data_IF_569263207519
#
_entry.id   IF_569263207519
#
_cell.length_a   1.000
_cell.length_b   1.000
_cell.length_c   1.000
_cell.angle_alpha   90.00
_cell.angle_beta   90.00
_cell.angle_gamma   90.00
#
_symmetry.space_group_name_H-M   'P 1'
#
loop_
_entity.id
_entity.type
_entity.pdbx_description
1 polymer ?
#
# COMPACT_ATOMS: atom_id res chain seq x y z
N UNK A 1 4.62 -5.84 15.65
CA UNK A 1 5.06 -7.78 14.80
C UNK A 1 3.53 -7.90 14.43
N UNK A 2 3.29 -7.76 12.99
CA UNK A 2 2.18 -8.09 12.52
C UNK A 2 1.51 -9.34 12.81
N UNK A 3 0.46 -8.89 13.40
CA UNK A 3 -0.62 -10.31 14.34
C UNK A 3 -1.06 -11.58 13.04
N UNK A 4 -1.07 -11.15 12.07
CA UNK A 4 -1.46 -12.33 10.82
C UNK A 4 -0.70 -13.03 10.61
N UNK A 5 0.74 -13.12 10.19
CA UNK A 5 1.35 -14.13 9.86
C UNK A 5 3.16 -13.48 10.33
N UNK A 6 3.60 -14.80 11.01
CA UNK A 6 4.99 -15.07 11.75
C UNK A 6 6.12 -14.65 10.76
N UNK A 7 5.85 -15.15 10.04
CA UNK A 7 6.93 -15.43 8.26
C UNK A 7 6.97 -13.47 7.59
N UNK A 8 5.99 -13.34 8.05
CA UNK A 8 5.94 -11.70 7.25
C UNK A 8 7.19 -10.95 7.82
N UNK A 9 7.98 -10.70 8.03
CA UNK A 9 9.15 -9.66 8.70
C UNK A 9 9.16 -7.96 7.88
N UNK A 10 8.78 -6.52 8.54
CA UNK A 10 8.72 -5.47 8.29
C UNK A 10 10.02 -5.16 7.91
N UNK A 11 10.13 -4.82 6.71
CA UNK A 11 11.45 -4.11 6.18
C UNK A 11 12.16 -3.36 7.24
N UNK A 12 11.66 -2.25 8.29
CA UNK A 12 12.46 -1.39 9.19
C UNK A 12 13.74 -0.92 8.42
N UNK A 13 13.40 -0.69 7.31
CA UNK A 13 14.35 0.44 6.94
C UNK A 13 13.76 2.35 6.68
N UNK A 14 14.78 3.16 6.32
CA UNK A 14 14.33 4.79 7.18
C UNK A 14 13.20 4.58 5.69
N UNK A 15 12.32 5.31 5.79
CA UNK A 15 10.89 5.69 5.31
C UNK A 15 11.21 6.26 4.20
N UNK A 16 11.08 6.31 2.90
CA UNK A 16 11.17 7.46 1.76
C UNK A 16 9.77 7.99 1.87
N UNK A 17 10.19 8.84 0.57
CA UNK A 17 8.88 9.77 -0.08
C UNK A 17 7.81 8.90 -0.59
N UNK A 18 7.83 7.79 -0.83
CA UNK A 18 6.44 6.93 -1.38
C UNK A 18 5.53 6.13 -0.35
N UNK A 19 4.57 6.23 -1.01
CA UNK A 19 3.31 5.66 -0.16
C UNK A 19 2.72 4.63 -0.07
N UNK A 20 2.77 3.59 0.73
CA UNK A 20 2.52 2.56 0.97
C UNK A 20 1.02 2.26 0.43
N UNK A 21 0.68 1.47 -0.64
CA UNK A 21 -1.01 0.85 -1.21
C UNK A 21 -0.91 -0.52 -0.35
N UNK A 22 -2.22 -0.67 0.02
CA UNK A 22 -3.03 -1.71 0.05
C UNK A 22 -4.04 -2.56 -0.67
N UNK A 23 -3.68 -3.63 -0.52
CA UNK A 23 -4.92 -4.29 -1.66
C UNK A 23 -6.71 -4.11 -1.14
N UNK A 24 -7.81 -4.41 -2.06
CA UNK A 24 -8.92 -4.22 -1.36
C UNK A 24 -9.16 -4.86 -0.05
N UNK A 25 -8.76 -6.55 0.27
CA UNK A 25 -8.81 -6.93 1.26
C UNK A 25 -8.05 -6.69 2.51
N UNK A 26 -7.14 -5.48 2.32
CA UNK A 26 -6.41 -5.05 3.66
C UNK A 26 -6.80 -3.29 3.41
N UNK A 27 -7.77 -2.82 2.94
CA UNK A 27 -7.83 -1.56 3.41
C UNK A 27 -8.30 -1.39 4.73
N UNK A 28 -7.97 0.22 4.67
CA UNK A 28 -8.26 0.67 6.08
C UNK A 28 -7.68 -0.15 7.20
N UNK A 29 -6.73 -1.37 7.00
CA UNK A 29 -5.91 -1.94 8.55
C UNK A 29 -4.76 -1.30 8.70
N UNK A 30 -4.55 -1.15 9.85
CA UNK A 30 -3.09 -0.48 10.10
C UNK A 30 -1.73 -1.88 9.33
N UNK A 31 -1.07 -1.61 9.00
CA UNK A 31 -0.21 -2.49 9.10
C UNK A 31 1.08 -3.01 10.42
N UNK A 32 0.62 -2.07 11.47
CA UNK A 32 1.27 -2.24 12.72
C UNK A 32 0.91 -3.21 13.87
N UNK A 33 -0.48 -2.87 13.90
CA UNK A 33 -1.37 -2.92 14.99
C UNK A 33 -2.62 -4.12 14.01
N UNK A 34 -2.86 -4.12 13.02
CA UNK A 34 -3.67 -4.83 12.35
C UNK A 34 -5.35 -4.23 12.77
N UNK A 35 -5.38 -3.51 13.46
CA UNK A 35 -6.46 -2.50 13.42
C UNK A 35 -7.15 -1.78 12.49
N UNK A 36 -8.58 -1.72 12.32
CA UNK A 36 -9.08 -0.97 11.56
C UNK A 36 -9.53 0.46 12.07
N UNK A 37 -9.25 0.97 13.35
CA UNK A 37 -9.60 1.85 14.04
C UNK A 37 -8.95 2.84 13.98
N UNK A 38 -8.81 4.13 13.48
CA UNK A 38 -8.27 5.81 13.40
C UNK A 38 -6.87 5.52 12.82
N UNK A 39 -7.15 4.95 11.51
CA UNK A 39 -6.07 5.29 10.44
C UNK A 39 -5.36 6.98 11.03
N UNK A 40 -4.73 7.69 11.62
CA UNK A 40 -4.34 8.82 11.69
C UNK A 40 -2.94 9.60 10.83
N UNK A 41 -2.48 8.50 10.27
CA UNK A 41 -1.14 8.75 9.58
C UNK A 41 -0.99 7.90 8.15
N UNK A 42 -0.38 8.32 6.91
CA UNK A 42 -0.27 7.90 5.77
C UNK A 42 1.23 7.32 5.89
N UNK A 43 1.13 5.65 5.72
CA UNK A 43 2.23 5.22 5.49
C UNK A 43 3.53 5.12 4.62
N UNK A 44 4.52 5.42 4.92
CA UNK A 44 5.50 5.45 4.00
C UNK A 44 6.13 4.29 4.07
N UNK A 45 6.89 4.14 3.14
CA UNK A 45 7.83 2.47 1.97
C UNK A 45 9.12 3.22 2.08
N UNK A 46 10.34 2.27 2.54
CA UNK A 46 11.53 2.77 2.20
C UNK A 46 11.79 3.16 0.68
N UNK A 47 12.49 3.30 0.18
CA UNK A 47 13.10 3.72 -1.37
C UNK A 47 13.06 2.46 -2.52
N UNK A 48 13.58 1.17 -1.61
CA UNK A 48 14.39 -0.15 -1.90
C UNK A 48 12.91 -0.89 -2.16
N UNK A 49 11.84 -0.59 -1.00
CA UNK A 49 10.22 -1.25 -1.66
C UNK A 49 9.97 -0.04 -2.39
N UNK A 50 10.17 0.53 -2.66
CA UNK A 50 9.41 1.36 -3.58
C UNK A 50 9.63 1.12 -4.65
N UNK A 51 11.27 0.72 -5.21
CA UNK A 51 11.63 0.79 -6.44
C UNK A 51 11.86 -0.54 -6.98
N UNK A 52 12.13 -1.87 -5.82
CA UNK A 52 12.10 -3.03 -6.05
C UNK A 52 10.81 -3.80 -6.59
N UNK A 53 10.83 -5.03 -6.11
CA UNK A 53 9.58 -6.47 -6.52
C UNK A 53 8.41 -5.81 -6.01
N UNK A 54 8.57 -5.23 -4.39
CA UNK A 54 7.26 -4.47 -3.97
C UNK A 54 6.68 -3.56 -4.16
N UNK A 55 7.06 -3.17 -6.02
CA UNK A 55 6.17 -1.78 -6.18
C UNK A 55 4.79 -2.25 -6.43
N UNK A 56 3.63 -1.96 -5.72
CA UNK A 56 2.60 -2.03 -6.36
C UNK A 56 2.02 -3.08 -5.45
N UNK A 57 2.76 -3.33 -4.23
CA UNK A 57 2.14 -4.44 -3.64
C UNK A 57 1.43 -4.21 -2.60
N UNK A 58 0.66 -4.52 -1.29
CA UNK A 58 0.04 -4.64 -0.07
C UNK A 58 1.12 -4.76 1.11
N UNK A 59 0.79 -3.52 1.71
CA UNK A 59 1.78 -3.22 2.80
C UNK A 59 2.14 -4.25 3.86
N UNK A 60 0.22 -5.17 3.91
CA UNK A 60 0.06 -5.59 4.87
C UNK A 60 0.15 -7.38 4.67
N UNK A 61 0.01 -7.80 2.97
CA UNK A 61 0.44 -9.27 2.57
C UNK A 61 0.88 -9.28 1.38
N UNK A 62 1.93 -8.29 0.51
CA UNK A 62 2.19 -8.05 -0.07
C UNK A 62 1.67 -8.95 -1.75
N UNK A 63 0.30 -9.42 -1.77
CA UNK A 63 -0.46 -9.34 -2.73
C UNK A 63 -0.28 -8.10 -3.65
N UNK A 64 -1.12 -8.49 -4.73
CA UNK A 64 -1.11 -7.41 -5.80
C UNK A 64 -2.00 -6.19 -5.53
N UNK A 65 -1.75 -5.29 -5.45
CA UNK A 65 -2.46 -3.80 -5.79
C UNK A 65 -3.18 -3.72 -6.67
N UNK A 66 -4.28 -3.59 -7.05
CA UNK A 66 -5.36 -4.12 -8.21
C UNK A 66 -4.89 -2.20 -8.49
N UNK A 67 -3.61 -1.98 -9.53
CA UNK A 67 -4.10 -1.51 -10.70
C UNK A 67 -4.15 -2.14 -11.60
N UNK A 68 -5.09 -2.08 -12.51
CA UNK A 68 -5.60 -2.54 -13.75
C UNK A 68 -3.97 -2.18 -14.58
N UNK A 69 -3.31 -3.66 -15.06
CA UNK A 69 -2.15 -3.51 -16.26
C UNK A 69 -3.14 -2.34 -16.94
N UNK A 70 -2.89 -0.93 -16.65
CA UNK A 70 -2.98 -0.16 -18.17
C UNK A 70 -1.87 0.07 -19.02
N UNK A 71 -2.15 -0.37 -20.16
CA UNK A 71 -1.09 -0.24 -21.20
C UNK A 71 -0.84 0.65 -21.17
N UNK A 72 0.57 1.66 -21.86
CA UNK A 72 1.16 2.62 -21.32
C UNK A 72 1.14 3.55 -22.44
N UNK A 73 -0.64 4.31 -22.54
CA UNK A 73 -1.11 5.09 -23.30
C UNK A 73 -2.09 5.64 -22.84
N UNK A 74 -3.12 5.27 -21.66
CA UNK A 74 -4.22 6.38 -21.83
C UNK A 74 -4.08 7.24 -20.05
N UNK A 75 -3.96 8.04 -20.67
CA UNK A 75 -4.02 9.02 -19.71
C UNK A 75 -5.40 9.11 -19.21
N UNK A 76 -5.72 8.67 -17.64
CA UNK A 76 -7.07 9.65 -17.40
C UNK A 76 -6.50 9.76 -16.23
N UNK A 77 -5.50 10.74 -16.23
CA UNK A 77 -5.65 12.04 -14.87
C UNK A 77 -7.75 12.32 -14.85
N UNK A 78 -8.02 12.42 -13.28
CA UNK A 78 -9.24 13.13 -12.93
C UNK A 78 -10.66 13.08 -13.92
N UNK A 79 -11.44 13.19 -12.58
CA UNK A 79 -11.34 13.57 -11.43
C UNK A 79 -12.53 13.90 -10.71
N UNK A 80 -12.49 14.35 -9.56
CA UNK A 80 -13.08 14.53 -8.01
C UNK A 80 -14.36 14.57 -8.05
N UNK A 81 -15.42 14.24 -9.51
CA UNK A 81 -16.80 15.15 -9.32
C UNK A 81 -17.43 14.19 -9.75
N UNK A 82 -17.83 12.95 -9.07
CA UNK A 82 -19.03 12.01 -9.44
C UNK A 82 -19.93 12.08 -7.71
N UNK A 83 -19.74 12.76 -6.99
CA UNK A 83 -20.67 12.68 -6.10
C UNK A 83 -21.63 13.91 -6.11
N UNK A 84 -22.16 13.83 -7.49
CA UNK A 84 -23.88 14.70 -7.49
C UNK A 84 -24.70 13.05 -7.25
#
# INVERSE_FOLDING_TARGET
>A
MSRHHPDLVMCRKQPGIAIGRLCDKCDGKCPVCDSYVRPTTLVRICDECSFGNYQNKCVVCGGEVGFLSLPSSLGKQMPMTMWE
#
